data_IF_280716855577
#
_entry.id   IF_280716855577
#
_cell.length_a   1.000
_cell.length_b   1.000
_cell.length_c   1.000
_cell.angle_alpha   90.00
_cell.angle_beta   90.00
_cell.angle_gamma   90.00
#
_symmetry.space_group_name_H-M   'P 1'
#
loop_
_entity.id
_entity.type
_entity.pdbx_description
1 polymer ?
#
# COMPACT_ATOMS: atom_id res chain seq x y z
N UNK A 1 -2.15 0.21 -10.07
CA UNK A 1 -0.89 0.34 -11.12
C UNK A 1 -1.21 1.81 -10.47
N UNK A 2 0.45 1.98 -9.90
CA UNK A 2 0.83 3.51 -9.85
C UNK A 2 1.07 4.34 -10.89
N UNK A 3 0.90 5.55 -10.82
CA UNK A 3 0.80 6.29 -12.10
C UNK A 3 1.95 7.58 -11.15
N UNK A 4 3.47 7.34 -12.20
CA UNK A 4 4.20 8.29 -11.86
C UNK A 4 4.61 9.35 -12.95
N UNK A 5 4.82 9.98 -12.04
CA UNK A 5 5.05 11.40 -13.14
C UNK A 5 7.23 11.41 -13.16
N UNK A 6 7.72 12.79 -14.10
CA UNK A 6 8.91 12.31 -13.74
C UNK A 6 10.05 12.81 -12.51
N UNK A 7 10.88 11.70 -12.41
CA UNK A 7 11.91 11.64 -11.33
C UNK A 7 11.30 10.43 -10.33
N UNK A 8 9.82 9.66 -11.13
CA UNK A 8 9.36 9.02 -9.92
C UNK A 8 8.54 9.58 -9.12
N UNK A 9 7.98 10.79 -8.92
CA UNK A 9 7.10 10.96 -8.09
C UNK A 9 5.87 10.22 -8.20
N UNK A 10 4.92 10.09 -7.23
CA UNK A 10 3.60 9.47 -7.73
C UNK A 10 2.52 10.40 -7.54
N UNK A 11 2.22 10.35 -8.93
CA UNK A 11 1.05 11.64 -9.50
C UNK A 11 -0.48 10.75 -8.97
N UNK A 12 -0.79 9.69 -8.89
CA UNK A 12 -1.69 8.85 -8.43
C UNK A 12 -2.23 7.31 -8.55
N UNK A 13 -3.59 6.88 -8.45
CA UNK A 13 -2.98 5.39 -8.90
C UNK A 13 -4.72 4.96 -9.21
N UNK A 14 -5.10 4.54 -10.10
CA UNK A 14 -5.43 3.54 -10.57
C UNK A 14 -5.39 2.02 -9.63
N UNK A 15 -7.06 1.47 -9.52
CA UNK A 15 -7.26 0.23 -8.85
C UNK A 15 -8.72 -0.48 -9.61
N UNK A 16 -8.94 -1.23 -9.53
CA UNK A 16 -10.42 -2.19 -10.32
C UNK A 16 -11.91 -1.35 -9.51
N UNK A 17 -11.54 -0.60 -8.55
CA UNK A 17 -12.91 -0.01 -7.92
C UNK A 17 -12.58 1.48 -8.86
N UNK A 18 -11.62 2.09 -9.12
CA UNK A 18 -11.23 3.63 -10.00
C UNK A 18 -12.00 2.71 -11.52
N UNK A 19 -11.84 1.91 -12.02
CA UNK A 19 -12.12 1.63 -13.42
C UNK A 19 -14.01 1.21 -13.32
N UNK A 20 -14.13 0.54 -12.35
CA UNK A 20 -15.47 0.11 -12.70
C UNK A 20 -16.37 1.13 -12.10
N UNK A 21 -15.93 2.07 -11.25
CA UNK A 21 -16.76 3.69 -10.76
C UNK A 21 -17.01 4.76 -11.96
N UNK A 22 -15.80 4.64 -12.91
CA UNK A 22 -15.61 4.88 -14.02
C UNK A 22 -17.03 4.54 -15.34
N UNK A 23 -17.12 2.89 -15.19
CA UNK A 23 -17.89 2.32 -15.97
C UNK A 23 -19.17 2.64 -15.76
N UNK A 24 -19.59 2.47 -14.46
CA UNK A 24 -20.50 2.73 -13.77
C UNK A 24 -21.20 4.47 -13.89
N UNK A 25 -20.22 5.51 -14.08
CA UNK A 25 -20.75 6.68 -14.20
C UNK A 25 -20.58 7.41 -15.61
N UNK A 26 -19.84 6.65 -16.39
CA UNK A 26 -19.41 7.29 -17.37
C UNK A 26 -19.55 6.30 -18.77
N UNK A 27 -20.35 5.17 -18.92
CA UNK A 27 -20.23 3.78 -19.87
C UNK A 27 -18.54 3.51 -20.29
N UNK A 28 -18.78 2.35 -21.39
CA UNK A 28 -17.20 2.19 -21.74
C UNK A 28 -16.71 3.00 -22.09
N UNK A 29 -16.65 4.32 -22.51
CA UNK A 29 -16.02 5.79 -23.31
C UNK A 29 -14.76 5.66 -22.11
N UNK A 30 -14.51 5.12 -20.63
CA UNK A 30 -13.78 5.51 -19.77
C UNK A 30 -12.58 4.61 -20.02
N UNK A 31 -12.83 3.46 -20.83
CA UNK A 31 -11.92 2.44 -21.18
C UNK A 31 -10.46 3.25 -21.96
N UNK A 32 -11.24 4.21 -22.79
CA UNK A 32 -10.23 4.64 -23.60
C UNK A 32 -9.64 5.67 -23.16
N UNK A 33 -10.03 5.97 -21.75
CA UNK A 33 -9.20 7.60 -21.45
C UNK A 33 -8.32 7.05 -20.85
N UNK A 34 -7.09 8.11 -20.94
CA UNK A 34 -5.81 8.33 -20.00
C UNK A 34 -5.87 7.73 -18.80
N UNK A 35 -5.03 7.16 -17.82
CA UNK A 35 -5.07 6.86 -16.71
C UNK A 35 -5.21 7.97 -15.35
N UNK A 36 -4.44 9.02 -15.90
CA UNK A 36 -4.83 10.33 -15.37
C UNK A 36 -6.15 10.67 -14.90
N UNK A 37 -6.91 10.57 -16.19
CA UNK A 37 -8.91 11.23 -15.89
C UNK A 37 -9.38 10.27 -14.89
N UNK A 38 -9.04 9.05 -14.67
CA UNK A 38 -9.48 8.10 -13.38
C UNK A 38 -8.82 7.73 -12.03
N UNK A 39 -7.74 8.09 -11.94
CA UNK A 39 -6.68 8.00 -10.80
C UNK A 39 -6.84 8.78 -10.05
N UNK A 40 -6.75 8.14 -8.27
CA UNK A 40 -7.51 8.82 -7.22
C UNK A 40 -5.94 9.29 -6.81
N UNK A 41 -5.77 10.44 -6.95
CA UNK A 41 -4.57 11.63 -6.73
C UNK A 41 -4.04 11.58 -5.04
N UNK A 42 -4.77 11.74 -4.16
CA UNK A 42 -4.71 11.47 -2.53
C UNK A 42 -3.94 9.65 -2.16
N UNK A 43 -2.88 9.73 -2.62
CA UNK A 43 -2.71 8.47 -2.57
C UNK A 43 -1.94 8.12 -0.80
N UNK A 44 -2.34 7.52 -0.17
CA UNK A 44 -1.03 7.05 0.92
C UNK A 44 -0.59 6.28 0.63
N UNK A 45 0.99 6.80 1.53
CA UNK A 45 2.38 6.24 1.30
C UNK A 45 2.58 6.00 2.59
N UNK A 46 4.00 5.34 2.57
CA UNK A 46 4.62 4.94 3.41
C UNK A 46 6.13 5.40 3.58
N UNK A 47 6.89 5.24 4.92
CA UNK A 47 8.07 5.30 4.69
C UNK A 47 9.15 4.58 4.95
N UNK A 48 10.16 3.92 4.53
CA UNK A 48 10.99 2.81 5.29
C UNK A 48 11.20 2.90 6.51
N UNK A 49 11.06 3.85 7.05
CA UNK A 49 11.13 4.26 8.79
C UNK A 49 9.76 3.88 9.57
N UNK A 50 9.18 3.68 8.58
CA UNK A 50 7.44 3.79 9.45
C UNK A 50 7.32 1.93 10.24
N UNK A 51 7.34 1.72 10.99
CA UNK A 51 6.98 0.29 12.12
C UNK A 51 6.13 -0.29 11.01
N UNK A 52 5.98 -1.77 10.78
CA UNK A 52 4.86 -2.79 10.22
C UNK A 52 3.88 -2.49 10.85
N UNK A 53 3.48 -2.14 12.18
CA UNK A 53 2.43 -2.36 12.76
C UNK A 53 1.77 -0.70 12.43
N UNK A 54 2.17 0.28 12.26
CA UNK A 54 1.69 1.43 11.71
C UNK A 54 1.47 1.39 10.49
N UNK A 55 1.75 0.69 9.16
CA UNK A 55 1.50 0.35 8.33
C UNK A 55 0.53 -0.56 8.27
N UNK A 56 0.15 -1.19 8.92
CA UNK A 56 -0.60 -2.53 9.22
C UNK A 56 -1.89 -1.73 9.27
N UNK A 57 -1.97 -0.66 10.44
CA UNK A 57 -2.68 -0.09 10.57
C UNK A 57 -3.59 1.15 9.38
N UNK A 58 -2.57 1.50 8.95
CA UNK A 58 -2.66 2.11 7.88
C UNK A 58 -3.64 1.56 6.44
N UNK A 59 -3.52 0.25 6.12
CA UNK A 59 -3.88 -0.36 5.02
C UNK A 59 -5.66 -1.20 5.78
N UNK A 60 -5.75 -1.31 7.35
CA UNK A 60 -6.66 -1.79 7.85
C UNK A 60 -8.00 -0.09 7.19
N UNK A 61 -7.28 0.74 8.04
CA UNK A 61 -8.10 1.96 8.32
C UNK A 61 -8.59 2.26 6.92
N UNK A 62 -7.86 2.69 5.16
CA UNK A 62 -8.04 2.61 4.70
C UNK A 62 -8.39 1.35 3.04
N UNK A 63 -8.12 0.72 4.56
CA UNK A 63 -8.96 -0.71 3.49
C UNK A 63 -8.33 -1.00 1.79
N UNK A 64 -6.97 -0.74 2.45
CA UNK A 64 -6.08 -0.96 1.47
C UNK A 64 -5.03 -2.03 1.35
N UNK A 65 -4.45 -2.83 0.43
CA UNK A 65 -4.10 -4.26 0.43
C UNK A 65 -2.11 -4.03 0.01
N UNK A 66 -2.17 -2.47 -1.06
CA UNK A 66 -0.54 -2.41 -0.98
C UNK A 66 -0.38 -0.98 -0.49
N UNK A 67 0.91 -0.34 -0.13
CA UNK A 67 1.18 1.21 -0.03
C UNK A 67 2.44 1.38 -0.66
N UNK A 68 2.48 1.98 -1.30
CA UNK A 68 3.60 2.40 -1.82
C UNK A 68 4.56 2.73 -0.98
N UNK A 69 6.16 2.44 -1.02
CA UNK A 69 6.84 3.26 0.17
C UNK A 69 7.97 4.04 -0.63
N UNK A 70 7.64 5.48 -0.16
CA UNK A 70 7.99 6.58 -0.99
C UNK A 70 10.20 7.65 -0.29
N UNK A 71 10.69 7.37 -0.89
CA UNK A 71 11.65 8.17 -0.59
C UNK A 71 12.08 9.21 -1.16
N UNK A 72 12.51 10.43 -0.37
CA UNK A 72 13.10 11.73 -0.73
C UNK A 72 11.68 12.14 -2.23
N UNK A 73 10.41 11.95 -1.64
CA UNK A 73 9.01 12.05 -2.73
C UNK A 73 9.57 11.22 -4.00
N UNK A 74 10.07 9.90 -4.15
CA UNK A 74 9.94 9.23 -5.08
C UNK A 74 9.77 8.04 -4.89
N UNK A 75 9.17 7.03 -5.61
CA UNK A 75 8.54 5.64 -5.13
C UNK A 75 10.01 4.81 -4.90
N UNK A 76 9.74 4.10 -4.14
CA UNK A 76 11.08 2.81 -3.77
C UNK A 76 10.67 1.69 -4.29
N UNK A 77 9.70 1.59 -3.60
CA UNK A 77 8.87 0.27 -3.52
C UNK A 77 7.41 0.02 -3.12
N UNK A 78 7.10 -1.03 -2.97
CA UNK A 78 5.33 -1.13 -2.61
C UNK A 78 5.34 -2.64 -1.60
N UNK A 79 4.72 -2.07 -0.18
CA UNK A 79 4.22 -3.52 0.45
C UNK A 79 2.76 -4.04 0.53
N UNK A 80 2.66 -4.93 0.20
CA UNK A 80 1.37 -5.45 -0.04
C UNK A 80 1.26 -5.97 1.53
N UNK A 81 -0.46 -6.43 2.06
CA UNK A 81 -0.95 -6.40 3.24
C UNK A 81 -0.13 -7.68 3.50
N UNK A 82 -0.03 -9.17 2.65
CA UNK A 82 0.59 -10.32 2.55
C UNK A 82 2.06 -10.47 3.02
N UNK A 83 2.86 -9.31 2.99
CA UNK A 83 3.88 -9.21 3.29
C UNK A 83 4.08 -8.49 4.85
N UNK A 84 3.49 -7.49 5.06
CA UNK A 84 2.94 -6.92 6.63
C UNK A 84 2.59 -8.02 7.28
N UNK A 85 1.47 -8.74 7.14
CA UNK A 85 0.81 -9.51 7.80
C UNK A 85 1.90 -11.32 8.32
N UNK A 86 2.48 -11.19 7.36
CA UNK A 86 4.41 -12.48 7.37
C UNK A 86 4.85 -11.38 8.46
N UNK A 87 5.33 -10.83 8.11
CA UNK A 87 6.69 -9.83 9.09
C UNK A 87 5.62 -9.67 10.81
N UNK A 88 4.39 -9.25 10.51
CA UNK A 88 4.13 -9.50 12.02
C UNK A 88 3.96 -10.58 12.48
N UNK A 89 3.36 -11.72 11.90
CA UNK A 89 3.56 -13.22 12.50
C UNK A 89 5.12 -13.31 12.86
N UNK A 90 6.02 -13.34 12.27
CA UNK A 90 7.42 -13.51 12.49
C UNK A 90 7.75 -12.91 13.76
N UNK A 91 7.18 -11.46 13.70
CA UNK A 91 7.72 -10.39 15.02
C UNK A 91 6.99 -11.25 16.33
N UNK A 92 5.78 -11.63 15.98
CA UNK A 92 5.14 -12.16 17.53
C UNK A 92 5.71 -13.34 18.07
N UNK A 93 6.02 -14.67 16.82
CA UNK A 93 6.43 -15.58 16.95
C UNK A 93 7.72 -15.45 17.91
N UNK A 94 8.87 -14.93 17.33
CA UNK A 94 9.80 -14.35 18.15
C UNK A 94 9.64 -13.60 19.32
N UNK A 95 8.89 -12.66 19.86
CA UNK A 95 8.46 -12.17 21.28
C UNK A 95 8.13 -13.68 22.08
N UNK A 96 7.24 -14.55 21.61
CA UNK A 96 6.63 -15.78 22.25
C UNK A 96 7.96 -16.84 22.08
N UNK A 97 9.08 -16.90 21.53
CA UNK A 97 10.43 -17.54 21.53
C UNK A 97 11.08 -16.96 23.04
N UNK A 98 11.30 -15.91 22.97
CA UNK A 98 12.00 -15.00 23.85
C UNK A 98 11.40 -15.19 25.49
N UNK A 99 10.12 -15.23 25.44
CA UNK A 99 9.64 -15.42 26.59
C UNK A 99 9.40 -16.65 27.04
N UNK A 100 9.32 -18.00 26.21
CA UNK A 100 9.92 -19.05 26.52
C UNK A 100 10.87 -19.23 27.15
N UNK A 101 11.68 -18.77 26.54
CA UNK A 101 13.53 -18.88 26.62
C UNK A 101 13.89 -18.14 28.27
N UNK A 102 13.66 -16.79 28.48
CA UNK A 102 13.29 -16.22 29.78
C UNK A 102 12.40 -16.99 30.90
N UNK A 103 11.33 -17.71 30.51
CA UNK A 103 10.54 -18.54 31.31
C UNK A 103 11.47 -19.90 31.91
N UNK A 104 12.04 -20.41 30.88
CA UNK A 104 12.69 -21.26 31.21
C UNK A 104 14.05 -21.73 31.51
N UNK A 105 14.92 -20.58 31.62
CA UNK A 105 16.10 -20.10 32.42
C UNK A 105 15.54 -19.50 33.92
#
# INVERSE_FOLDING_TARGET
VLITGPGGAIEGIVSERDIVAGVAKSGADVLSRPAGEIMTRDVHVCDPADSIYEIMNVMTDQRIRHLPVVVEGKLSGIVSIGDVVKQRIAEVEYEADAMKRYISS
#
